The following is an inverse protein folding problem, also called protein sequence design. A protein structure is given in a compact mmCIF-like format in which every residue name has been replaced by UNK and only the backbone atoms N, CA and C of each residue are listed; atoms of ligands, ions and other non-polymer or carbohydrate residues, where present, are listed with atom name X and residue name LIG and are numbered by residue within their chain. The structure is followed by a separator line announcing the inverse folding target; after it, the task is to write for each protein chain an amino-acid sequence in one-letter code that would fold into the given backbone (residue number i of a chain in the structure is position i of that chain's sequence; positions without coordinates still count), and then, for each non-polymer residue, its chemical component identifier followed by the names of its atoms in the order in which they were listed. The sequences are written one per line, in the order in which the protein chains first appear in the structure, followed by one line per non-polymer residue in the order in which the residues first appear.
data_IF_952469207990
#
_entry.id   IF_952469207990
#
_cell.length_a   1.000
_cell.length_b   1.000
_cell.length_c   1.000
_cell.angle_alpha   90.00
_cell.angle_beta   90.00
_cell.angle_gamma   90.00
#
_symmetry.space_group_name_H-M   'P 1'
#
loop_
_entity.id
_entity.type
_entity.pdbx_description
1 polymer ?
#
# COMPACT_ATOMS: atom_id res chain seq x y z
N UNK A 1 -22.63 5.86 -7.97
CA UNK A 1 -22.29 4.63 -7.74
C UNK A 1 -22.87 3.61 -7.43
N UNK A 2 -23.10 2.52 -7.35
CA UNK A 2 -24.00 1.32 -7.15
C UNK A 2 -23.33 0.24 -5.87
N UNK A 3 -22.30 0.39 -5.80
CA UNK A 3 -21.13 -0.48 -4.75
C UNK A 3 -20.19 0.16 -4.88
N UNK A 4 -18.96 -0.46 -3.44
CA UNK A 4 -17.42 0.35 -3.60
C UNK A 4 -17.27 -1.13 -3.31
N UNK A 5 -15.90 -1.30 -3.78
CA UNK A 5 -14.95 -2.40 -3.16
C UNK A 5 -13.51 -1.79 -2.83
N UNK A 6 -12.91 -2.04 -1.47
CA UNK A 6 -12.06 -1.48 -0.68
C UNK A 6 -10.67 -2.73 -0.80
N UNK A 7 -9.43 -2.51 -1.29
CA UNK A 7 -8.63 -3.74 -1.60
C UNK A 7 -8.00 -2.99 -0.57
N UNK A 8 -7.28 -3.70 0.20
CA UNK A 8 -6.23 -2.84 1.67
C UNK A 8 -6.25 -1.64 1.65
N UNK A 9 -7.60 -1.10 2.14
CA UNK A 9 -7.64 -0.04 2.52
C UNK A 9 -6.39 0.15 3.65
N UNK A 10 -5.47 1.12 3.81
CA UNK A 10 -4.49 1.92 4.65
C UNK A 10 -5.28 2.95 5.85
N UNK A 11 -5.69 2.15 6.44
CA UNK A 11 -7.14 2.70 7.29
C UNK A 11 -7.17 2.26 8.92
N UNK A 12 -6.58 3.37 9.86
CA UNK A 12 -6.38 2.52 11.10
C UNK A 12 -7.26 3.41 12.46
N UNK A 13 -8.42 2.58 12.38
CA UNK A 13 -9.45 3.12 13.79
C UNK A 13 -8.92 3.39 14.86
N UNK A 14 -7.18 2.86 15.64
CA UNK A 14 -6.62 3.03 16.80
C UNK A 14 -5.44 4.28 16.42
N UNK A 15 -5.67 4.73 15.36
CA UNK A 15 -4.80 5.84 15.27
C UNK A 15 -3.24 5.69 15.03
N UNK A 16 -2.52 6.61 14.78
CA UNK A 16 -0.70 6.27 14.23
C UNK A 16 -0.23 5.34 15.07
N UNK A 17 0.02 5.29 16.45
CA UNK A 17 0.92 4.90 16.79
C UNK A 17 1.24 3.65 16.83
N UNK A 18 0.07 2.51 16.47
CA UNK A 18 -0.24 0.87 16.20
C UNK A 18 0.96 1.23 14.50
N UNK A 19 0.62 2.15 14.31
CA UNK A 19 1.29 1.79 12.66
C UNK A 19 2.99 2.32 12.72
N UNK A 20 3.62 2.90 14.15
CA UNK A 20 4.65 3.97 14.15
C UNK A 20 5.83 2.75 13.53
N UNK A 21 5.98 1.94 14.14
CA UNK A 21 7.04 1.02 13.87
C UNK A 21 7.09 0.59 12.15
N UNK A 22 5.72 0.14 11.88
CA UNK A 22 5.56 -0.26 10.38
C UNK A 22 6.20 0.88 9.10
N UNK A 23 5.37 2.30 9.89
CA UNK A 23 6.60 3.27 8.93
C UNK A 23 7.72 3.51 8.91
N UNK A 24 8.42 3.44 9.96
CA UNK A 24 9.58 3.68 10.36
C UNK A 24 10.61 1.92 9.44
N UNK A 25 9.61 1.02 9.19
CA UNK A 25 10.57 -0.08 8.56
C UNK A 25 10.40 0.40 7.36
N UNK A 26 9.24 0.95 6.56
CA UNK A 26 9.13 1.77 4.73
C UNK A 26 10.42 2.87 4.83
N UNK A 27 10.58 3.91 5.39
CA UNK A 27 11.50 4.85 5.49
C UNK A 27 12.69 3.81 5.43
N UNK A 28 13.10 2.88 6.22
CA UNK A 28 14.61 2.06 6.79
C UNK A 28 14.24 1.19 5.05
N UNK A 29 13.41 0.66 4.48
CA UNK A 29 13.39 0.34 3.45
C UNK A 29 13.75 0.57 2.20
N UNK A 30 12.82 2.25 2.13
CA UNK A 30 12.88 2.98 1.05
C UNK A 30 14.46 3.33 0.31
N UNK A 31 15.13 3.32 1.69
CA UNK A 31 16.09 3.79 1.79
C UNK A 31 17.47 2.75 1.29
N UNK A 32 16.99 1.80 1.51
CA UNK A 32 18.27 0.73 1.16
C UNK A 32 17.85 -0.20 0.27
N UNK A 33 16.85 0.34 -0.40
CA UNK A 33 16.12 -0.33 -2.20
C UNK A 33 17.02 -0.12 -3.30
N UNK A 34 17.42 -0.56 -3.71
CA UNK A 34 18.44 -0.43 -4.89
C UNK A 34 17.07 0.69 -6.10
N UNK A 35 17.51 1.83 -6.30
CA UNK A 35 16.27 2.64 -7.46
C UNK A 35 16.96 2.50 -9.10
N UNK A 36 18.12 2.19 -9.00
CA UNK A 36 18.78 2.74 -10.41
C UNK A 36 19.37 1.10 -10.85
N UNK A 37 18.97 1.40 -12.55
CA UNK A 37 19.46 0.37 -13.20
C UNK A 37 19.94 0.50 -14.60
N UNK A 38 20.91 0.09 -15.47
CA UNK A 38 21.29 0.32 -16.48
C UNK A 38 20.57 0.17 -17.34
N UNK A 39 19.75 -0.36 -17.58
CA UNK A 39 18.18 -0.42 -18.47
C UNK A 39 16.85 -1.29 -17.81
N UNK A 40 16.00 -1.16 -18.09
CA UNK A 40 14.87 -1.69 -17.87
C UNK A 40 15.07 -3.38 -17.67
N UNK A 41 15.41 -3.92 -18.86
CA UNK A 41 15.75 -5.62 -19.02
C UNK A 41 16.73 -5.64 -17.63
N UNK A 42 17.58 -4.82 -17.18
CA UNK A 42 18.47 -4.99 -16.16
C UNK A 42 17.14 -4.85 -14.74
N UNK A 43 16.14 -3.90 -14.47
CA UNK A 43 15.72 -3.55 -13.41
C UNK A 43 14.16 -5.28 -12.91
N UNK A 44 14.08 -5.35 -14.63
CA UNK A 44 12.98 -6.46 -14.38
C UNK A 44 13.55 -7.95 -13.59
N UNK A 45 14.87 -7.98 -14.63
CA UNK A 45 15.58 -9.40 -13.62
C UNK A 45 16.34 -8.98 -12.04
N UNK A 46 16.20 -8.12 -11.82
CA UNK A 46 16.60 -7.55 -10.75
C UNK A 46 15.27 -7.95 -9.44
N UNK A 47 14.19 -7.34 -10.04
CA UNK A 47 13.11 -7.09 -9.15
C UNK A 47 12.24 -8.68 -8.90
N UNK A 48 12.31 -9.54 -10.10
CA UNK A 48 11.54 -10.81 -10.47
C UNK A 48 11.53 -11.53 -9.11
N UNK A 49 13.26 -11.97 -9.14
CA UNK A 49 12.86 -12.76 -7.96
C UNK A 49 12.85 -11.85 -6.14
N UNK A 50 12.72 -10.93 -6.28
CA UNK A 50 12.86 -10.11 -5.08
C UNK A 50 11.30 -10.06 -4.32
N UNK A 51 10.57 -10.09 -5.55
CA UNK A 51 8.79 -9.45 -5.25
C UNK A 51 8.03 -10.68 -5.74
N UNK A 52 7.03 -10.95 -4.90
CA UNK A 52 5.67 -12.31 -5.29
C UNK A 52 4.58 -11.71 -6.18
N UNK A 53 5.13 -10.84 -7.03
CA UNK A 53 4.11 -9.33 -7.78
C UNK A 53 3.60 -10.57 -8.96
N UNK A 54 2.52 -10.48 -9.65
CA UNK A 54 2.27 -10.90 -11.05
C UNK A 54 3.16 -10.32 -12.21
N UNK A 55 3.89 -11.65 -12.99
CA UNK A 55 5.26 -10.80 -13.71
C UNK A 55 4.45 -9.41 -14.96
N UNK A 56 2.97 -9.29 -14.90
CA UNK A 56 2.63 -8.61 -15.73
C UNK A 56 2.38 -7.03 -14.90
N UNK A 57 2.21 -6.95 -13.47
CA UNK A 57 2.26 -5.93 -12.74
C UNK A 57 3.62 -5.20 -12.72
N UNK A 58 4.54 -6.62 -12.13
CA UNK A 58 5.76 -6.05 -12.70
C UNK A 58 6.75 -5.64 -13.73
N UNK A 59 6.07 -5.95 -15.08
CA UNK A 59 6.24 -5.21 -16.45
C UNK A 59 6.21 -4.01 -16.60
N UNK A 60 4.71 -4.06 -15.96
CA UNK A 60 4.08 -2.61 -16.06
C UNK A 60 5.11 -1.37 -15.22
N UNK A 61 5.31 -1.87 -13.59
CA UNK A 61 6.26 -1.23 -12.65
C UNK A 61 7.27 -0.65 -13.66
N UNK A 62 7.75 -1.39 -14.36
CA UNK A 62 9.45 -1.24 -14.59
C UNK A 62 9.10 -0.38 -16.25
N UNK A 63 7.71 -0.59 -16.59
CA UNK A 63 7.81 0.23 -17.91
C UNK A 63 7.65 1.90 -17.27
N UNK A 64 6.93 2.09 -16.47
CA UNK A 64 6.67 2.75 -15.57
C UNK A 64 7.97 4.09 -15.34
N UNK A 65 9.02 3.27 -15.13
CA UNK A 65 10.61 4.03 -14.96
C UNK A 65 10.97 5.04 -15.65
N UNK A 66 11.61 6.03 -14.89
CA UNK A 66 12.05 7.23 -15.69
C UNK A 66 13.13 6.86 -16.31
N UNK A 67 13.37 7.67 -17.40
CA UNK A 67 15.05 7.73 -17.60
C UNK A 67 15.60 8.93 -16.83
N UNK A 68 16.84 8.34 -16.74
CA UNK A 68 17.79 9.41 -16.39
C UNK A 68 18.26 9.36 -17.86
N UNK A 69 18.72 11.26 -17.85
CA UNK A 69 19.22 12.13 -18.95
C UNK A 69 20.52 12.07 -18.42
N UNK A 70 21.43 12.27 -19.83
CA UNK A 70 22.73 12.81 -19.77
C UNK A 70 23.35 12.87 -18.38
N UNK A 71 24.48 12.66 -17.52
CA UNK A 71 25.44 11.80 -18.24
C UNK A 71 25.58 9.87 -17.85
N UNK A 72 23.78 9.77 -17.42
CA UNK A 72 23.39 8.45 -17.34
C UNK A 72 21.96 7.51 -18.02
N UNK A 73 22.62 7.24 -18.88
CA UNK A 73 22.08 6.05 -19.43
C UNK A 73 21.19 4.80 -18.70
N UNK A 74 20.47 5.62 -17.73
CA UNK A 74 19.71 4.40 -17.05
C UNK A 74 18.52 4.91 -16.50
N UNK A 75 17.41 3.84 -15.65
CA UNK A 75 16.53 4.01 -15.61
C UNK A 75 16.13 3.80 -13.98
N UNK A 76 15.30 4.53 -13.54
CA UNK A 76 14.80 4.99 -12.01
C UNK A 76 13.38 4.73 -12.03
N UNK A 77 13.06 4.86 -10.61
CA UNK A 77 12.15 4.39 -10.14
C UNK A 77 10.92 5.62 -10.32
N UNK A 78 9.66 5.46 -11.11
CA UNK A 78 9.03 6.53 -11.16
C UNK A 78 8.67 7.46 -9.69
N UNK A 79 9.11 7.44 -8.57
CA UNK A 79 8.50 7.85 -7.34
C UNK A 79 10.23 7.47 -6.84
N UNK A 80 10.63 8.52 -6.72
CA UNK A 80 11.87 8.44 -5.79
C UNK A 80 12.17 7.81 -4.80
N UNK A 81 13.51 7.15 -3.89
CA UNK A 81 13.60 6.82 -2.39
C UNK A 81 12.52 8.18 -1.51
N UNK A 82 13.30 9.37 -1.90
CA UNK A 82 13.09 10.44 -1.20
C UNK A 82 11.37 10.94 -1.19
N UNK A 83 10.67 10.90 -2.52
CA UNK A 83 9.37 11.29 -2.16
C UNK A 83 8.87 10.38 -1.63
N UNK A 84 8.79 8.79 -1.50
CA UNK A 84 8.13 7.84 -0.93
C UNK A 84 8.65 7.98 0.98
N UNK A 85 9.75 8.09 1.09
CA UNK A 85 9.96 8.77 2.86
C UNK A 85 9.68 9.83 2.85
N UNK A 86 9.57 10.93 2.43
CA UNK A 86 8.64 12.33 2.51
C UNK A 86 7.43 11.81 2.66
N UNK A 87 6.43 11.58 1.58
CA UNK A 87 5.38 11.04 2.21
C UNK A 87 4.72 10.08 3.31
N UNK A 88 5.74 9.18 3.92
CA UNK A 88 5.73 8.64 4.78
C UNK A 88 5.82 9.46 6.09
N UNK A 89 6.66 10.18 6.16
CA UNK A 89 7.52 11.46 7.29
C UNK A 89 6.34 12.26 7.16
N UNK A 90 5.53 12.90 6.29
CA UNK A 90 4.34 13.64 6.27
C UNK A 90 3.38 12.94 6.92
N UNK A 91 2.85 12.11 7.20
CA UNK A 91 1.93 11.10 7.30
C UNK A 91 2.11 11.00 8.65
N UNK A 92 3.56 11.09 9.37
CA UNK A 92 4.03 10.28 10.75
C UNK A 92 3.76 12.07 11.52
N UNK A 93 4.31 12.91 11.12
CA UNK A 93 4.28 14.13 11.50
C UNK A 93 3.17 15.26 11.51
N UNK A 94 3.04 15.61 10.18
CA UNK A 94 2.11 16.34 9.87
C UNK A 94 0.88 16.31 9.60
N UNK A 95 0.59 15.39 8.92
CA UNK A 95 -1.37 14.80 8.99
C UNK A 95 -1.31 13.69 9.55
N UNK A 96 -1.61 14.00 11.70
CA UNK A 96 -2.06 12.89 12.39
C UNK A 96 -3.27 11.83 12.19
N UNK A 97 -3.85 12.89 11.46
CA UNK A 97 -5.26 12.16 11.23
C UNK A 97 -6.11 11.48 10.52
N UNK A 98 -4.61 11.41 9.17
CA UNK A 98 -5.05 10.76 7.67
C UNK A 98 -5.44 9.49 7.69
N UNK A 99 -4.68 8.42 8.26
CA UNK A 99 -5.32 7.11 8.58
C UNK A 99 -6.53 6.90 9.36
N UNK A 100 -7.39 8.18 10.32
CA UNK A 100 -8.77 7.90 11.43
C UNK A 100 -9.37 8.61 10.54
N UNK A 101 -9.55 10.08 9.26
CA UNK A 101 -10.45 10.76 9.27
C UNK A 101 -11.26 9.92 8.03
N UNK A 102 -10.48 9.06 7.29
CA UNK A 102 -11.76 8.42 6.32
C UNK A 102 -12.83 7.68 6.78
N UNK A 103 -12.56 7.47 8.30
CA UNK A 103 -13.61 6.74 8.96
C UNK A 103 -15.11 6.84 8.96
N UNK A 104 -15.60 8.07 9.91
CA UNK A 104 -16.62 8.96 9.62
C UNK A 104 -17.20 8.81 8.10
N UNK A 105 -16.42 9.01 7.46
CA UNK A 105 -16.89 9.11 5.35
C UNK A 105 -17.22 8.11 5.55
N UNK A 106 -16.65 6.85 5.69
CA UNK A 106 -16.78 5.02 5.43
C UNK A 106 -17.56 4.80 5.98
N UNK A 107 -18.27 5.36 7.42
CA UNK A 107 -19.43 4.87 8.16
C UNK A 107 -20.81 5.58 7.51
N UNK A 108 -20.20 6.76 6.87
CA UNK A 108 -21.76 7.60 6.23
C UNK A 108 -21.90 6.75 4.91
N UNK A 109 -20.90 6.22 3.82
CA UNK A 109 -20.77 5.77 2.63
C UNK A 109 -21.54 4.08 2.76
N UNK A 110 -21.13 3.34 3.96
CA UNK A 110 -21.65 1.70 4.25
C UNK A 110 -22.87 1.67 4.35
N UNK A 111 -23.59 3.18 5.06
CA UNK A 111 -25.27 3.00 5.23
C UNK A 111 -26.00 3.52 3.36
N UNK A 112 -25.37 3.83 2.83
CA UNK A 112 -26.20 4.26 1.68
C UNK A 112 -25.97 2.82 0.42
N UNK A 113 -24.74 2.52 -0.08
CA UNK A 113 -24.36 1.67 -0.95
C UNK A 113 -23.62 0.93 -0.12
N UNK A 114 -23.62 -0.31 -0.85
CA UNK A 114 -23.29 -1.75 0.15
C UNK A 114 -21.63 -1.83 -0.17
N UNK A 115 -20.86 -1.72 0.89
CA UNK A 115 -19.25 -1.56 0.62
C UNK A 115 -18.76 -2.88 1.15
N UNK A 116 -17.82 -3.40 0.18
CA UNK A 116 -16.91 -4.66 0.33
C UNK A 116 -15.48 -4.50 0.53
N UNK A 117 -14.59 -5.58 1.16
CA UNK A 117 -13.23 -5.13 1.62
C UNK A 117 -12.38 -6.62 1.76
N UNK A 118 -11.43 -6.40 0.78
CA UNK A 118 -10.69 -6.97 0.80
C UNK A 118 -9.15 -7.26 1.45
N UNK A 119 -8.96 -8.20 2.51
CA UNK A 119 -7.55 -7.99 2.90
C UNK A 119 -6.69 -9.33 2.60
N UNK A 120 -5.08 -8.60 2.11
CA UNK A 120 -4.30 -9.84 2.12
C UNK A 120 -4.31 -10.53 3.96
N UNK A 121 -4.05 -11.57 3.89
CA UNK A 121 -3.42 -12.66 5.32
C UNK A 121 -1.92 -12.16 5.47
N UNK A 122 -1.30 -12.09 5.14
CA UNK A 122 0.16 -12.00 5.15
C UNK A 122 0.97 -10.73 5.70
N UNK A 123 0.15 -9.75 6.34
CA UNK A 123 0.30 -8.09 6.14
C UNK A 123 1.13 -8.25 7.16
N UNK A 124 2.02 -7.12 6.74
CA UNK A 124 3.23 -6.37 8.13
C UNK A 124 1.97 -5.80 9.14
N UNK A 125 1.14 -5.54 8.69
CA UNK A 125 0.38 -4.47 9.58
C UNK A 125 -0.71 -5.59 10.75
N UNK A 126 -0.37 -5.36 11.81
CA UNK A 126 -1.44 -6.31 12.96
C UNK A 126 -2.27 -6.33 12.40
N UNK A 127 -2.99 -8.06 12.45
CA UNK A 127 -4.40 -8.51 12.35
C UNK A 127 -5.44 -7.56 13.12
N UNK A 128 -5.25 -6.91 14.23
CA UNK A 128 -5.91 -6.38 15.51
C UNK A 128 -6.63 -4.95 14.45
N UNK A 129 -6.05 -4.26 13.70
CA UNK A 129 -5.95 -3.22 12.84
C UNK A 129 -6.99 -3.41 12.09
N UNK A 130 -6.80 -4.41 10.80
CA UNK A 130 -8.08 -5.41 10.26
C UNK A 130 -9.20 -5.40 10.64
N UNK A 131 -9.22 -6.16 11.60
CA UNK A 131 -10.42 -6.79 12.63
C UNK A 131 -10.95 -5.95 13.43
N UNK A 132 -10.29 -4.33 13.82
CA UNK A 132 -11.32 -3.06 14.40
C UNK A 132 -11.33 -2.00 12.87
N UNK A 133 -10.78 -2.52 11.89
CA UNK A 133 -11.85 -2.08 10.98
C UNK A 133 -12.97 -2.46 10.29
N UNK A 134 -13.35 -3.97 10.41
CA UNK A 134 -14.43 -4.66 9.88
C UNK A 134 -15.38 -4.87 11.43
N UNK A 135 -15.06 -4.60 12.63
CA UNK A 135 -15.71 -4.67 13.67
C UNK A 135 -17.16 -3.89 13.55
N UNK A 136 -18.37 -4.40 13.66
CA UNK A 136 -19.84 -4.13 13.24
C UNK A 136 -20.29 -3.38 14.53
N UNK A 137 -19.92 -3.04 15.59
CA UNK A 137 -19.78 -2.50 16.54
C UNK A 137 -19.30 -0.61 15.68
N UNK A 138 -18.88 -0.50 14.99
CA UNK A 138 -17.56 0.56 14.47
C UNK A 138 -18.84 1.52 13.78
N UNK A 139 -19.68 1.21 13.93
CA UNK A 139 -20.77 2.30 13.24
C UNK A 139 -20.68 2.32 11.18
N UNK A 140 -19.73 1.22 10.97
CA UNK A 140 -19.81 0.98 9.33
C UNK A 140 -19.89 -0.69 9.40
N UNK A 141 -20.97 -1.13 7.87
CA UNK A 141 -21.01 -2.55 7.74
C UNK A 141 -21.02 -2.71 6.18
N UNK A 142 -19.63 -3.32 6.45
CA UNK A 142 -19.00 -3.96 5.09
C UNK A 142 -20.35 -5.08 4.93
N UNK A 143 -20.67 -5.37 3.57
CA UNK A 143 -21.32 -6.32 2.81
C UNK A 143 -20.51 -7.81 2.85
N UNK A 144 -19.43 -7.40 2.37
CA UNK A 144 -18.74 -8.66 2.51
C UNK A 144 -17.21 -7.96 3.29
N UNK A 145 -16.83 -9.06 3.85
CA UNK A 145 -14.88 -8.97 4.42
C UNK A 145 -14.79 -10.29 4.02
N UNK A 146 -13.33 -10.29 3.04
CA UNK A 146 -12.83 -11.60 2.21
C UNK A 146 -11.40 -11.05 2.66
N UNK A 147 -10.86 -12.54 2.93
CA UNK A 147 -9.39 -12.37 3.33
C UNK A 147 -8.56 -13.65 2.77
N UNK A 148 -7.23 -13.20 1.50
CA UNK A 148 -6.97 -14.06 0.71
C UNK A 148 -5.38 -14.58 1.53
N UNK A 149 -5.72 -15.70 1.40
CA UNK A 149 -4.58 -16.26 2.45
C UNK A 149 -2.91 -16.91 1.41
N UNK A 150 -2.29 -16.18 2.19
CA UNK A 150 -0.97 -16.64 1.09
C UNK A 150 -0.38 -15.31 0.62
N UNK A 151 -1.27 -14.51 1.05
CA UNK A 151 -0.82 -13.02 -0.05
C UNK A 151 -1.06 -11.62 1.06
N UNK A 152 0.13 -10.82 0.86
CA UNK A 152 0.63 -10.04 1.78
C UNK A 152 -0.36 -8.75 1.35
N UNK A 153 0.20 -7.22 2.24
CA UNK A 153 -0.61 -6.35 1.79
C UNK A 153 -0.51 -5.74 0.50
N UNK A 154 0.10 -6.42 -0.59
CA UNK A 154 -0.06 -5.90 -1.96
C UNK A 154 -0.76 -6.40 -2.86
N UNK A 155 -2.10 -6.91 -1.89
CA UNK A 155 -2.61 -8.06 -2.47
C UNK A 155 -3.37 -7.66 -4.07
N UNK A 156 -3.38 -6.37 -4.44
CA UNK A 156 -3.75 -6.05 -6.18
C UNK A 156 -2.22 -6.46 -6.77
N UNK A 157 -1.08 -6.82 -6.64
CA UNK A 157 -0.12 -6.86 -7.41
C UNK A 157 0.59 -8.17 -6.82
N UNK A 158 0.21 -9.10 -6.78
CA UNK A 158 0.15 -10.56 -6.64
C UNK A 158 -0.84 -11.38 -7.20
N UNK A 159 -0.18 -12.61 -8.03
CA UNK A 159 -0.97 -13.35 -8.71
C UNK A 159 -1.92 -14.06 -7.80
#
# INVERSE_FOLDING_TARGET
FSALILVEPLLSPGGLEIIHDVKLNFIKRAYERRDTWASRADALRYLRPRTPWDPRVLELYVVTAKHETEPYHGVTLACSRDEEVVSVLYTMYRDLTGPSKGLESLNSICARIPVSVVFGDENYLPRAIQDALVDPASGRRFRTVSRIQGVGHLVSSTA
#
